data_IF_757654366807
#
_entry.id   IF_757654366807
#
_cell.length_a   1.000
_cell.length_b   1.000
_cell.length_c   1.000
_cell.angle_alpha   90.00
_cell.angle_beta   90.00
_cell.angle_gamma   90.00
#
_symmetry.space_group_name_H-M   'P 1'
#
loop_
_entity.id
_entity.type
_entity.pdbx_description
1 polymer ?
#
# COMPACT_ATOMS: atom_id res chain seq x y z
N UNK A 1 19.45 33.38 38.45
CA UNK A 1 18.83 32.46 38.22
C UNK A 1 17.11 32.41 37.90
N UNK A 2 16.82 32.78 36.63
CA UNK A 2 15.72 32.64 36.13
C UNK A 2 15.43 31.40 34.90
N UNK A 3 15.02 30.30 35.12
CA UNK A 3 14.41 29.48 33.97
C UNK A 3 12.87 29.75 34.26
N UNK A 4 12.87 30.32 32.91
CA UNK A 4 11.60 29.92 32.17
C UNK A 4 11.09 28.70 31.60
N UNK A 5 10.29 28.23 31.92
CA UNK A 5 9.60 27.08 31.90
C UNK A 5 8.49 27.54 30.99
N UNK A 6 8.68 27.20 29.40
CA UNK A 6 8.02 27.60 28.24
C UNK A 6 6.69 26.09 28.82
N UNK A 7 5.86 26.29 29.17
CA UNK A 7 5.05 25.54 29.33
C UNK A 7 3.97 25.19 28.17
N UNK A 8 3.57 24.18 27.39
CA UNK A 8 2.76 24.35 26.41
C UNK A 8 1.32 24.70 26.91
N UNK A 9 0.73 25.38 26.30
CA UNK A 9 -0.68 25.61 26.90
C UNK A 9 -1.46 24.41 26.58
N UNK A 10 -2.83 24.72 27.59
CA UNK A 10 -3.40 23.51 27.63
C UNK A 10 -4.28 22.98 26.28
N UNK A 11 -4.63 24.52 25.16
CA UNK A 11 -5.09 24.26 23.97
C UNK A 11 -3.82 23.17 23.16
N UNK A 12 -2.97 23.56 23.03
CA UNK A 12 -1.82 22.71 22.38
C UNK A 12 -1.63 21.18 22.79
N UNK A 13 -1.70 21.58 23.98
CA UNK A 13 -1.60 19.49 24.82
C UNK A 13 -2.92 18.74 23.98
N UNK A 14 -3.96 19.44 24.05
CA UNK A 14 -5.48 18.78 23.69
C UNK A 14 -5.18 18.36 22.26
N UNK A 15 -4.52 19.61 21.05
CA UNK A 15 -4.23 19.38 20.03
C UNK A 15 -3.46 18.47 19.75
N UNK A 16 -2.25 17.57 20.60
CA UNK A 16 -1.24 17.01 20.27
C UNK A 16 -1.68 16.07 20.57
N UNK A 17 -2.51 15.74 21.79
CA UNK A 17 -2.96 14.47 22.22
C UNK A 17 -4.24 13.53 21.44
N UNK A 18 -4.96 15.00 20.65
CA UNK A 18 -5.93 14.33 19.42
C UNK A 18 -5.07 14.16 18.05
N UNK A 19 -3.85 14.65 17.94
CA UNK A 19 -3.15 14.08 16.58
C UNK A 19 -2.46 12.82 16.99
N UNK A 20 -1.86 12.15 18.01
CA UNK A 20 -1.37 11.02 18.69
C UNK A 20 -2.91 10.08 18.93
N UNK A 21 -3.83 10.43 18.93
CA UNK A 21 -4.63 9.36 18.76
C UNK A 21 -5.15 9.05 17.42
N UNK A 22 -4.97 9.94 16.96
CA UNK A 22 -5.30 10.11 15.05
C UNK A 22 -4.40 9.21 14.55
N UNK A 23 -3.32 9.53 14.98
CA UNK A 23 -2.03 8.40 14.47
C UNK A 23 -1.86 7.43 14.93
N UNK A 24 -3.15 7.20 16.21
CA UNK A 24 -3.09 5.91 16.18
C UNK A 24 -4.22 5.06 16.20
N UNK A 25 -4.69 5.64 15.33
CA UNK A 25 -6.64 5.33 15.08
C UNK A 25 -5.86 5.15 12.96
N UNK A 26 -4.72 5.41 12.49
CA UNK A 26 -4.44 5.23 11.55
C UNK A 26 -3.27 4.27 10.78
N UNK A 27 -2.77 4.00 12.03
CA UNK A 27 -1.48 2.35 12.40
C UNK A 27 -2.47 1.55 12.85
N UNK A 28 -1.89 0.03 12.37
CA UNK A 28 -2.65 -1.05 11.64
C UNK A 28 -1.69 -1.54 12.77
N UNK A 29 -1.66 -2.09 13.99
CA UNK A 29 -1.02 -3.51 14.27
C UNK A 29 -1.77 -4.82 13.81
N UNK A 30 -0.89 -5.72 13.02
CA UNK A 30 -1.09 -7.16 12.62
C UNK A 30 0.13 -7.63 12.84
N UNK A 31 0.57 -8.34 13.71
CA UNK A 31 1.44 -9.29 14.02
C UNK A 31 2.45 -8.67 14.60
N UNK A 32 2.42 -7.70 15.71
CA UNK A 32 3.86 -6.86 15.84
C UNK A 32 4.28 -5.72 14.87
N UNK A 33 3.70 -5.58 13.64
CA UNK A 33 4.42 -4.72 12.58
C UNK A 33 2.97 -4.04 12.31
N UNK A 34 3.75 -2.29 12.79
CA UNK A 34 2.76 -1.25 12.73
C UNK A 34 3.37 -1.02 10.77
N UNK A 35 1.95 -0.98 10.51
CA UNK A 35 1.95 -0.58 9.02
C UNK A 35 1.26 0.55 8.84
N UNK A 36 0.71 1.23 7.79
CA UNK A 36 -0.29 2.26 7.80
C UNK A 36 -1.22 2.20 6.61
N UNK A 37 -2.52 2.69 6.59
CA UNK A 37 -3.46 2.20 5.36
C UNK A 37 -3.80 3.62 4.96
N UNK A 38 -3.18 3.78 3.58
CA UNK A 38 -3.91 4.95 2.95
C UNK A 38 -5.53 4.98 2.64
N UNK A 39 -6.19 5.60 3.08
CA UNK A 39 -7.64 6.16 3.24
C UNK A 39 -8.36 7.23 2.10
N UNK A 40 -7.03 8.10 1.48
CA UNK A 40 -7.31 9.27 0.94
C UNK A 40 -7.61 8.61 -0.63
N UNK A 41 -7.18 7.21 -1.02
CA UNK A 41 -7.74 7.05 -2.85
C UNK A 41 -6.42 7.20 -3.32
N UNK A 42 -6.56 7.38 -4.67
CA UNK A 42 -6.22 7.90 -5.78
C UNK A 42 -6.06 8.94 -6.16
N UNK A 43 -5.52 10.27 -6.71
CA UNK A 43 -3.70 10.22 -6.43
C UNK A 43 -3.71 9.94 -5.04
N UNK A 44 -2.47 9.43 -4.15
CA UNK A 44 -2.07 9.74 -2.83
C UNK A 44 -2.00 11.25 -2.29
N UNK A 45 -2.64 11.55 -1.20
CA UNK A 45 -2.27 13.17 -0.47
C UNK A 45 -1.16 13.39 0.31
N UNK A 46 -0.57 14.32 -0.01
CA UNK A 46 0.69 14.94 0.51
C UNK A 46 0.82 14.15 2.01
N UNK A 47 -0.04 14.11 2.53
CA UNK A 47 0.23 13.61 4.23
C UNK A 47 0.17 12.55 4.29
N UNK A 48 -0.36 11.64 3.39
CA UNK A 48 -0.18 9.92 3.41
C UNK A 48 1.21 9.19 2.66
N UNK A 49 1.42 10.41 1.83
CA UNK A 49 2.75 10.36 0.86
C UNK A 49 4.38 10.68 1.69
N UNK A 50 3.76 11.28 2.13
CA UNK A 50 5.27 12.03 3.35
C UNK A 50 5.26 11.07 4.35
N UNK A 51 4.21 10.52 4.85
CA UNK A 51 4.52 9.60 6.06
C UNK A 51 5.19 8.35 5.51
N UNK A 52 5.01 8.24 4.58
CA UNK A 52 5.14 7.01 3.99
C UNK A 52 6.46 7.02 3.91
N UNK A 53 7.23 7.91 3.43
CA UNK A 53 8.46 8.09 3.11
C UNK A 53 9.25 8.06 4.54
N UNK A 54 9.13 9.08 5.63
CA UNK A 54 9.10 9.26 7.02
C UNK A 54 9.05 7.78 7.69
N UNK A 55 8.49 7.00 7.41
CA UNK A 55 8.62 5.26 7.60
C UNK A 55 9.98 4.71 6.77
N UNK A 56 9.79 4.41 5.56
CA UNK A 56 10.88 3.94 4.58
C UNK A 56 12.08 4.56 5.30
N UNK A 57 12.18 5.71 5.39
CA UNK A 57 13.87 6.37 6.08
C UNK A 57 14.04 6.10 7.46
N UNK A 58 12.97 5.56 8.20
CA UNK A 58 13.29 4.85 9.97
C UNK A 58 13.87 3.36 9.21
N UNK A 59 12.88 2.68 8.50
CA UNK A 59 13.22 1.01 8.20
C UNK A 59 14.42 0.89 7.65
N UNK A 60 14.94 1.56 6.52
CA UNK A 60 15.88 1.53 5.82
C UNK A 60 16.94 1.73 6.68
N UNK A 61 18.34 0.88 6.21
CA UNK A 61 19.81 1.15 6.44
C UNK A 61 19.80 2.24 6.12
N UNK A 62 19.88 2.54 5.16
CA UNK A 62 20.43 4.13 4.52
C UNK A 62 19.51 5.05 4.67
N UNK A 63 18.79 4.64 5.46
CA UNK A 63 17.33 5.91 5.91
C UNK A 63 17.32 7.22 5.12
N UNK A 64 17.15 8.54 5.28
CA UNK A 64 17.08 9.54 4.08
C UNK A 64 17.63 9.39 3.17
N UNK A 65 18.99 8.71 2.98
CA UNK A 65 19.45 9.15 1.77
C UNK A 65 18.96 7.99 0.84
N UNK A 66 18.37 7.03 0.91
CA UNK A 66 17.53 6.36 0.08
C UNK A 66 16.56 7.08 -0.26
N UNK A 67 15.62 7.88 0.69
CA UNK A 67 14.42 8.66 0.04
C UNK A 67 14.69 9.47 -0.86
N UNK A 68 15.94 10.01 -0.44
CA UNK A 68 16.55 11.60 -1.38
C UNK A 68 16.88 10.90 -2.59
N UNK A 69 17.59 9.77 -3.01
CA UNK A 69 18.10 9.32 -3.99
C UNK A 69 17.10 8.71 -4.80
N UNK A 70 15.93 8.25 -4.31
CA UNK A 70 14.91 7.97 -4.78
C UNK A 70 14.00 9.59 -5.38
N UNK A 71 13.16 10.26 -4.51
CA UNK A 71 12.73 11.29 -4.77
C UNK A 71 13.37 12.79 -5.72
N UNK A 72 14.97 12.70 -5.81
CA UNK A 72 15.17 13.37 -7.07
C UNK A 72 15.64 13.09 -7.84
N UNK A 73 15.79 10.98 -8.28
CA UNK A 73 15.96 11.08 -9.39
C UNK A 73 14.96 11.26 -10.51
N UNK A 74 15.27 11.85 -11.48
CA UNK A 74 14.66 11.87 -13.20
C UNK A 74 14.64 10.82 -13.78
N UNK A 75 15.38 10.12 -13.40
CA UNK A 75 15.24 8.88 -14.37
C UNK A 75 15.06 7.29 -13.77
N UNK A 76 13.55 7.56 -13.29
CA UNK A 76 13.59 6.80 -12.24
C UNK A 76 12.71 5.96 -13.68
N UNK A 77 12.86 4.09 -13.71
CA UNK A 77 12.26 3.16 -14.30
C UNK A 77 11.05 3.01 -14.88
N UNK A 78 10.60 3.30 -15.76
CA UNK A 78 9.11 3.14 -15.92
C UNK A 78 8.35 1.48 -15.88
N UNK A 79 7.61 1.31 -15.11
CA UNK A 79 7.30 0.42 -14.70
C UNK A 79 5.77 -0.36 -15.73
N UNK A 80 6.00 -1.85 -16.26
CA UNK A 80 5.09 -1.96 -17.24
C UNK A 80 3.90 -1.84 -16.73
N UNK A 81 2.82 -1.40 -17.09
CA UNK A 81 1.07 -1.71 -16.15
C UNK A 81 0.99 -3.28 -16.48
N UNK A 82 0.94 -4.27 -16.20
CA UNK A 82 0.77 -5.66 -16.33
C UNK A 82 -0.92 -5.94 -16.50
N UNK A 83 -1.36 -6.27 -17.74
CA UNK A 83 -2.57 -6.60 -18.05
C UNK A 83 -3.59 -7.48 -17.81
N UNK A 84 -4.46 -7.03 -16.38
CA UNK A 84 -5.42 -8.01 -16.10
C UNK A 84 -6.15 -8.76 -17.01
N UNK A 85 -5.74 -10.10 -16.75
CA UNK A 85 -6.57 -11.22 -18.19
C UNK A 85 -8.11 -11.33 -17.37
N UNK A 86 -8.94 -9.95 -18.37
CA UNK A 86 -10.27 -9.71 -18.13
C UNK A 86 -10.95 -10.75 -19.13
N UNK A 87 -10.53 -11.55 -19.62
CA UNK A 87 -11.32 -12.11 -20.78
C UNK A 87 -10.57 -13.89 -20.97
N UNK A 88 -10.92 -14.66 -20.66
CA UNK A 88 -10.57 -16.00 -20.92
C UNK A 88 -11.40 -16.82 -22.06
N UNK A 89 -10.65 -16.94 -23.48
CA UNK A 89 -11.15 -17.61 -24.27
C UNK A 89 -12.00 -18.91 -23.81
N UNK A 90 -13.22 -19.83 -24.72
CA UNK A 90 -13.63 -20.50 -23.87
C UNK A 90 -13.14 -22.03 -24.43
N UNK A 91 -11.64 -21.76 -25.09
CA UNK A 91 -11.16 -22.98 -24.81
C UNK A 91 -10.03 -23.39 -23.39
N UNK A 92 -10.05 -22.46 -22.84
CA UNK A 92 -9.13 -22.69 -21.87
C UNK A 92 -9.40 -23.41 -20.71
N UNK A 93 -8.71 -24.00 -19.85
CA UNK A 93 -9.11 -24.97 -19.40
C UNK A 93 -8.42 -24.23 -17.87
N UNK A 94 -9.16 -24.35 -16.60
CA UNK A 94 -9.81 -24.01 -15.14
C UNK A 94 -7.82 -23.74 -14.86
N UNK A 95 -7.70 -24.67 -15.26
CA UNK A 95 -6.45 -24.17 -14.19
C UNK A 95 -5.18 -23.84 -14.89
N UNK A 96 -5.40 -22.95 -16.54
CA UNK A 96 -4.50 -22.43 -17.53
C UNK A 96 -5.21 -20.80 -16.80
N UNK A 97 -6.57 -20.88 -16.36
CA UNK A 97 -6.98 -19.83 -16.24
C UNK A 97 -6.25 -19.17 -14.78
N UNK A 98 -6.46 -19.94 -13.30
CA UNK A 98 -5.81 -19.59 -12.05
C UNK A 98 -4.73 -19.71 -12.47
N UNK A 99 -3.60 -20.67 -13.38
CA UNK A 99 -2.32 -19.85 -13.38
C UNK A 99 -2.46 -18.35 -14.14
N UNK A 100 -2.48 -17.77 -15.15
CA UNK A 100 -2.72 -16.75 -15.03
C UNK A 100 -3.29 -15.63 -14.40
N UNK A 101 -4.03 -16.00 -13.57
CA UNK A 101 -4.81 -14.90 -12.73
C UNK A 101 -3.38 -15.18 -11.65
N UNK A 102 -3.04 -15.95 -10.90
CA UNK A 102 -1.82 -16.27 -10.47
C UNK A 102 -0.78 -15.50 -10.70
N UNK A 103 0.00 -15.21 -12.22
CA UNK A 103 0.62 -15.04 -12.85
C UNK A 103 0.54 -13.83 -13.17
N UNK A 104 -0.75 -12.52 -13.23
CA UNK A 104 -0.61 -11.92 -12.78
C UNK A 104 -0.91 -10.97 -11.53
N UNK A 105 -0.78 -12.10 -11.05
CA UNK A 105 -1.16 -11.19 -8.96
C UNK A 105 0.12 -11.20 -8.75
N UNK A 106 1.47 -11.87 -9.95
CA UNK A 106 2.65 -11.77 -9.48
C UNK A 106 3.84 -10.95 -10.37
N UNK A 107 3.00 -10.60 -11.36
CA UNK A 107 2.83 -9.11 -11.77
C UNK A 107 3.10 -7.66 -11.37
N UNK A 108 1.77 -7.76 -10.73
CA UNK A 108 1.67 -6.96 -9.69
C UNK A 108 2.88 -6.18 -9.23
N UNK A 109 3.75 -7.16 -8.53
CA UNK A 109 5.02 -6.76 -7.69
C UNK A 109 6.02 -6.75 -8.77
N UNK A 110 6.77 -5.85 -9.36
CA UNK A 110 8.42 -5.71 -9.61
C UNK A 110 8.88 -6.70 -10.38
N UNK A 111 9.16 -6.97 -11.86
CA UNK A 111 9.80 -7.88 -12.90
C UNK A 111 11.34 -8.26 -12.39
N UNK A 112 11.50 -8.01 -11.05
CA UNK A 112 12.94 -8.43 -10.26
C UNK A 112 12.85 -10.25 -10.32
N UNK A 113 13.80 -11.04 -11.24
CA UNK A 113 13.84 -12.32 -11.51
C UNK A 113 14.36 -13.07 -9.97
N UNK A 114 14.29 -12.72 -8.79
CA UNK A 114 14.91 -13.46 -7.65
C UNK A 114 13.52 -13.76 -6.89
N UNK A 115 13.66 -15.52 -7.33
CA UNK A 115 11.86 -16.34 -7.51
C UNK A 115 11.90 -16.91 -5.68
N UNK A 116 12.55 -15.76 -4.99
CA UNK A 116 12.12 -15.80 -3.32
C UNK A 116 11.87 -14.71 -2.80
N UNK A 117 11.61 -13.43 -3.13
CA UNK A 117 10.93 -12.34 -2.21
C UNK A 117 9.26 -12.45 -2.60
N UNK A 118 8.92 -13.39 -1.83
CA UNK A 118 6.72 -12.96 -1.76
C UNK A 118 6.32 -12.02 -2.29
N UNK A 119 5.38 -11.94 -3.22
CA UNK A 119 5.01 -10.64 -3.16
C UNK A 119 4.78 -9.70 -2.27
N UNK A 120 5.00 -9.11 -1.37
CA UNK A 120 4.08 -7.88 -0.59
C UNK A 120 4.84 -6.60 -0.27
N UNK A 121 3.46 -5.63 -0.22
CA UNK A 121 3.72 -4.75 -0.03
C UNK A 121 4.89 -4.27 1.04
N UNK A 122 6.32 -3.63 0.90
CA UNK A 122 7.37 -3.46 2.15
C UNK A 122 7.57 -2.15 2.23
N UNK A 123 6.60 -1.36 1.51
CA UNK A 123 6.95 0.15 1.97
C UNK A 123 6.31 0.73 3.43
N UNK A 124 5.85 -0.20 3.97
CA UNK A 124 4.99 0.06 5.14
C UNK A 124 3.47 0.74 5.09
N UNK A 125 3.29 1.18 3.96
CA UNK A 125 1.99 1.88 3.99
C UNK A 125 0.90 0.85 2.83
N UNK A 126 0.11 0.03 3.13
CA UNK A 126 -0.59 -0.73 2.49
C UNK A 126 -1.41 0.51 1.76
N UNK A 127 -1.49 0.29 0.05
CA UNK A 127 -2.77 1.30 -0.34
C UNK A 127 -3.97 0.84 -0.59
N UNK A 128 -4.85 -0.03 -0.62
CA UNK A 128 -6.04 0.07 -0.56
C UNK A 128 -6.57 -0.46 0.63
N UNK A 129 -7.56 0.46 1.54
CA UNK A 129 -8.37 0.14 2.45
C UNK A 129 -9.30 -1.17 1.80
N UNK A 130 -9.11 -2.15 2.48
CA UNK A 130 -10.12 -2.88 2.59
C UNK A 130 -10.61 -3.35 3.71
N UNK A 131 -12.04 -3.07 3.84
CA UNK A 131 -12.74 -3.04 4.81
C UNK A 131 -13.74 -5.00 4.41
N UNK A 132 -13.54 -5.69 5.53
CA UNK A 132 -14.30 -7.09 5.72
C UNK A 132 -15.16 -6.85 5.51
N UNK A 133 -16.23 -6.10 6.18
CA UNK A 133 -17.44 -5.87 6.60
C UNK A 133 -18.26 -5.30 5.11
N UNK A 134 -17.65 -4.52 3.85
CA UNK A 134 -18.40 -4.12 3.18
C UNK A 134 -19.26 -5.04 2.29
N UNK A 135 -20.05 -5.00 1.41
CA UNK A 135 -20.84 -6.31 0.47
C UNK A 135 -19.58 -6.13 -0.69
N UNK A 136 -19.98 -7.42 -0.72
CA UNK A 136 -18.80 -7.77 -2.54
C UNK A 136 -18.74 -6.78 -3.45
N UNK A 137 -20.32 -6.18 -3.74
CA UNK A 137 -19.64 -5.08 -4.90
C UNK A 137 -18.97 -3.98 -4.59
N UNK A 138 -18.92 -3.34 -3.15
CA UNK A 138 -17.61 -2.40 -3.01
C UNK A 138 -16.68 -3.09 -2.61
N UNK A 139 -16.53 -4.27 -2.57
CA UNK A 139 -15.02 -5.23 -2.77
C UNK A 139 -14.64 -5.03 -4.08
N UNK A 140 -15.93 -5.28 -4.99
CA UNK A 140 -15.52 -5.78 -6.21
C UNK A 140 -15.23 -4.35 -7.22
N UNK A 141 -15.32 -2.96 -6.65
CA UNK A 141 -14.87 -1.79 -7.15
C UNK A 141 -13.43 -1.62 -6.15
N UNK A 142 -13.00 -2.06 -5.39
CA UNK A 142 -11.87 -2.00 -4.65
C UNK A 142 -10.73 -3.07 -5.93
N UNK A 143 -11.02 -3.97 -6.31
CA UNK A 143 -10.37 -4.77 -6.72
C UNK A 143 -10.18 -4.24 -8.17
N UNK A 144 -11.06 -3.41 -9.03
CA UNK A 144 -11.06 -2.50 -9.92
C UNK A 144 -10.27 -1.99 -9.82
N UNK A 145 -10.02 -0.99 -8.40
CA UNK A 145 -8.97 -0.30 -8.42
C UNK A 145 -7.86 -0.56 -8.14
N UNK A 146 -7.63 -1.41 -8.29
CA UNK A 146 -6.21 -2.64 -7.63
C UNK A 146 -5.68 -2.41 -9.23
N UNK A 147 -6.58 -3.08 -10.47
CA UNK A 147 -6.46 -3.36 -11.92
C UNK A 147 -5.48 -2.03 -12.49
N UNK A 148 -6.28 -0.98 -12.27
CA UNK A 148 -6.37 0.56 -13.06
C UNK A 148 -4.72 1.11 -12.18
N UNK A 149 -4.57 1.08 -10.75
CA UNK A 149 -3.49 1.81 -10.49
C UNK A 149 -2.20 0.50 -10.32
N UNK A 150 -2.20 -0.74 -10.44
CA UNK A 150 -1.42 -1.65 -10.86
C UNK A 150 0.09 -1.27 -9.80
N UNK A 151 -1.09 -0.88 -8.36
CA UNK A 151 0.22 -1.03 -7.21
C UNK A 151 0.13 -2.31 -6.42
N UNK A 152 1.38 -2.29 -5.74
CA UNK A 152 1.83 -3.92 -4.77
C UNK A 152 0.98 -4.13 -3.96
N UNK A 153 0.59 -5.43 -4.06
CA UNK A 153 -0.80 -5.83 -3.03
C UNK A 153 -0.22 -6.64 -1.78
N UNK A 154 -0.69 -6.89 -0.63
CA UNK A 154 -0.93 -7.41 0.61
C UNK A 154 -1.73 -8.76 0.07
N UNK A 155 -1.74 -10.25 0.90
CA UNK A 155 -2.68 -11.04 1.14
C UNK A 155 -4.29 -10.44 1.10
N UNK A 156 -4.59 -9.99 2.08
CA UNK A 156 -6.40 -9.81 2.07
C UNK A 156 -6.23 -9.37 0.72
N UNK A 157 -5.90 -8.28 0.17
CA UNK A 157 -6.32 -7.66 -1.06
C UNK A 157 -5.80 -8.37 -2.35
N UNK A 158 -5.21 -9.60 -2.34
CA UNK A 158 -4.81 -10.69 -3.41
C UNK A 158 -6.29 -11.22 -3.24
N UNK A 159 -6.80 -11.82 -1.87
CA UNK A 159 -7.80 -12.54 -1.80
C UNK A 159 -8.70 -11.75 -2.48
N UNK A 160 -9.29 -10.85 -2.45
CA UNK A 160 -10.14 -9.83 -3.11
C UNK A 160 -10.35 -9.71 -4.53
N UNK A 161 -8.77 -9.74 -4.94
CA UNK A 161 -8.62 -9.74 -6.30
C UNK A 161 -8.53 -11.11 -7.62
N UNK A 162 -8.71 -12.16 -6.18
CA UNK A 162 -8.93 -13.45 -6.52
C UNK A 162 -10.44 -14.21 -6.80
N UNK A 163 -11.28 -13.06 -5.95
CA UNK A 163 -12.35 -13.05 -6.13
C UNK A 163 -13.34 -12.49 -7.62
N UNK A 164 -12.36 -11.17 -7.50
CA UNK A 164 -13.14 -10.31 -8.94
C UNK A 164 -13.24 -11.28 -9.86
N UNK A 165 -14.03 -11.41 -10.94
CA UNK A 165 -14.43 -12.19 -11.81
C UNK A 165 -13.26 -11.30 -13.28
N UNK A 166 -12.00 -11.94 -12.77
CA UNK A 166 -11.24 -11.90 -14.05
C UNK A 166 -11.59 -13.13 -15.42
N UNK A 167 -12.66 -12.77 -16.13
CA UNK A 167 -13.55 -14.10 -17.06
C UNK A 167 -13.77 -13.35 -18.08
#
# INVERSE_FOLDING_TARGET
MKTRKSGLTPKMIRSASKLALSEKEEAHEENGVLFWVNKSGFPIDDHTWDRMWDHAARIHPLGVDMVRNIRNKSDLPQIPVPQAPLSFGATLSVQERLKKVQDYMNELQYPLKDKLRRQYNHTGTQFYEIRKNRPISGLMESAREMIREALPIKCLEAVILGMYPLA
#
